data_IF_676382349069
#
_entry.id   IF_676382349069
#
_cell.length_a   1.000
_cell.length_b   1.000
_cell.length_c   1.000
_cell.angle_alpha   90.00
_cell.angle_beta   90.00
_cell.angle_gamma   90.00
#
_symmetry.space_group_name_H-M   'P 1'
#
loop_
_entity.id
_entity.type
_entity.pdbx_description
1 polymer ?
#
# COMPACT_ATOMS: atom_id res chain seq x y z
N UNK A 1 -4.80 -2.98 -3.22
CA UNK A 1 -4.20 -2.31 -1.99
C UNK A 1 -3.50 -4.04 -1.00
N UNK A 2 -2.19 -3.11 -1.31
CA UNK A 2 -1.21 -4.59 -0.68
C UNK A 2 -1.43 -4.87 0.77
N UNK A 3 -2.11 -5.85 1.02
CA UNK A 3 -1.57 -6.23 2.62
C UNK A 3 -0.33 -6.46 3.68
N UNK A 4 0.56 -5.51 3.03
CA UNK A 4 1.80 -5.61 4.12
C UNK A 4 1.82 -3.79 3.77
N UNK A 5 1.10 -3.16 3.25
CA UNK A 5 0.69 -1.65 3.39
C UNK A 5 0.24 -1.61 4.86
N UNK A 6 -0.78 -1.89 4.57
CA UNK A 6 -1.58 -2.04 5.37
C UNK A 6 -1.57 -2.51 6.98
N UNK A 7 -0.04 -3.77 7.00
CA UNK A 7 0.47 -3.51 8.21
C UNK A 7 1.31 -2.58 8.61
N UNK A 8 2.24 -1.60 7.65
CA UNK A 8 2.73 -0.68 7.80
C UNK A 8 1.81 0.60 8.50
N UNK A 9 0.40 0.70 8.03
CA UNK A 9 -0.23 1.85 8.45
C UNK A 9 -0.45 0.97 10.31
N UNK A 10 -0.98 0.53 9.99
CA UNK A 10 -1.18 -0.49 11.38
C UNK A 10 0.49 -0.23 13.24
N UNK A 11 1.85 -0.28 12.18
CA UNK A 11 2.70 0.10 12.54
C UNK A 11 2.76 1.37 13.05
N UNK A 12 2.54 2.21 12.06
CA UNK A 12 2.57 3.57 12.62
C UNK A 12 1.74 4.56 13.22
N UNK A 13 0.48 3.69 13.38
CA UNK A 13 -0.29 4.02 14.52
C UNK A 13 -0.34 3.99 15.75
N UNK A 14 0.56 2.39 16.13
CA UNK A 14 1.03 2.09 17.65
C UNK A 14 1.94 2.43 18.19
N UNK A 15 3.26 3.15 16.95
CA UNK A 15 4.55 3.93 17.38
C UNK A 15 4.06 5.28 18.02
N UNK A 16 2.95 5.83 17.54
CA UNK A 16 2.77 7.32 18.39
C UNK A 16 2.49 7.12 20.35
N UNK A 17 2.60 5.66 20.22
CA UNK A 17 2.54 5.28 21.56
C UNK A 17 4.03 4.34 21.79
N UNK A 18 4.97 4.83 21.25
CA UNK A 18 6.06 4.23 21.60
C UNK A 18 7.05 5.21 22.20
N UNK A 19 8.06 4.77 23.35
CA UNK A 19 9.17 5.99 23.68
C UNK A 19 9.67 6.56 23.04
N UNK A 20 9.81 7.97 23.56
CA UNK A 20 11.24 8.56 22.82
C UNK A 20 12.04 9.57 23.17
N UNK A 21 13.25 9.17 23.16
CA UNK A 21 14.60 9.35 23.66
C UNK A 21 14.63 10.41 23.14
N UNK A 22 14.99 11.86 23.96
CA UNK A 22 15.53 12.64 23.19
C UNK A 22 16.25 13.73 23.70
N UNK A 23 17.45 14.36 23.22
CA UNK A 23 19.00 14.53 23.72
C UNK A 23 19.14 15.90 22.79
N UNK A 24 19.49 16.97 23.58
CA UNK A 24 19.43 18.53 22.78
C UNK A 24 20.22 19.04 23.39
N UNK A 25 20.91 19.84 22.83
CA UNK A 25 21.98 20.96 23.25
C UNK A 25 21.76 22.54 22.45
N UNK A 26 21.53 23.56 23.56
CA UNK A 26 21.23 24.86 22.76
C UNK A 26 22.50 25.69 23.72
N UNK A 27 23.43 26.29 22.17
CA UNK A 27 24.27 27.74 22.91
C UNK A 27 23.60 28.85 22.46
N UNK A 28 23.58 29.75 23.44
CA UNK A 28 23.13 31.32 22.96
C UNK A 28 24.15 32.22 23.95
N UNK A 29 24.34 32.93 22.70
CA UNK A 29 25.77 34.68 23.14
C UNK A 29 24.76 35.54 23.36
N UNK A 30 24.49 36.24 23.98
CA UNK A 30 23.99 37.65 24.06
C UNK A 30 25.00 38.96 24.62
N UNK A 31 24.82 39.40 23.96
CA UNK A 31 25.02 41.22 24.30
C UNK A 31 24.44 41.71 24.87
N UNK A 32 25.02 42.09 26.13
CA UNK A 32 24.30 43.02 27.06
C UNK A 32 24.87 44.74 26.27
N UNK A 33 24.18 45.35 26.85
CA UNK A 33 24.46 46.95 26.78
C UNK A 33 25.69 47.64 27.56
N UNK A 34 26.89 47.10 27.81
CA UNK A 34 27.84 47.55 28.52
C UNK A 34 27.20 49.08 29.69
N UNK A 35 27.95 48.35 30.91
CA UNK A 35 27.45 49.04 32.19
C UNK A 35 28.03 50.52 32.50
N UNK A 36 27.29 51.29 32.72
CA UNK A 36 28.10 52.58 32.62
C UNK A 36 28.67 52.64 34.02
N UNK A 37 30.03 52.72 33.58
CA UNK A 37 31.40 52.69 34.96
C UNK A 37 30.79 54.65 35.65
N UNK A 38 31.87 54.21 36.78
CA UNK A 38 32.20 55.97 37.21
C UNK A 38 32.37 56.71 36.27
N UNK A 39 31.19 57.94 36.74
CA UNK A 39 31.61 59.48 36.09
C UNK A 39 32.35 60.03 37.20
N UNK A 40 33.46 60.28 35.51
CA UNK A 40 34.49 61.25 36.07
C UNK A 40 34.36 62.66 35.54
N UNK A 41 34.70 63.64 36.41
CA UNK A 41 34.99 65.13 35.93
C UNK A 41 36.48 65.61 35.03
N UNK A 42 36.70 65.92 33.77
CA UNK A 42 37.54 66.40 33.23
C UNK A 42 37.75 67.59 33.76
N UNK A 43 39.30 67.61 34.41
CA UNK A 43 40.00 68.54 33.93
C UNK A 43 40.84 69.27 32.93
N UNK A 44 40.42 70.09 32.30
CA UNK A 44 40.99 70.28 31.26
C UNK A 44 41.32 71.89 31.15
N UNK A 45 42.79 72.21 30.77
CA UNK A 45 42.85 73.92 30.74
C UNK A 45 42.26 74.30 28.81
N UNK A 46 41.23 74.06 28.31
CA UNK A 46 40.36 74.28 27.29
C UNK A 46 38.77 74.40 28.22
N UNK A 47 38.57 76.05 28.06
CA UNK A 47 36.99 76.38 29.17
C UNK A 47 35.74 75.63 28.68
N UNK A 48 35.79 74.55 27.43
CA UNK A 48 34.55 74.32 26.56
C UNK A 48 34.83 72.75 27.27
N UNK A 49 35.38 72.68 27.89
CA UNK A 49 35.66 70.95 28.40
C UNK A 49 36.50 70.92 29.71
N UNK A 50 36.52 71.53 30.55
CA UNK A 50 36.61 71.42 32.26
C UNK A 50 35.29 71.74 32.50
N UNK A 51 35.22 70.89 33.57
CA UNK A 51 33.81 70.55 34.05
C UNK A 51 32.63 69.32 33.33
N UNK A 52 33.73 68.67 32.08
CA UNK A 52 32.47 68.21 31.53
C UNK A 52 32.48 66.49 32.08
N UNK A 53 31.65 66.03 32.46
CA UNK A 53 31.19 64.74 32.85
C UNK A 53 31.41 63.32 31.99
N UNK A 54 32.88 62.84 32.10
CA UNK A 54 33.05 61.86 30.80
C UNK A 54 32.99 60.90 31.55
N UNK A 55 32.38 59.83 30.68
CA UNK A 55 32.84 58.14 30.95
C UNK A 55 33.89 57.63 31.32
N UNK A 56 34.69 57.21 32.02
CA UNK A 56 35.96 56.39 31.75
C UNK A 56 35.98 55.13 31.20
N UNK A 57 34.89 54.04 31.74
CA UNK A 57 35.05 53.03 31.04
C UNK A 57 34.02 52.51 30.90
N UNK A 58 33.45 51.36 29.51
CA UNK A 58 32.65 51.17 29.58
C UNK A 58 32.89 49.84 29.25
N UNK A 59 32.27 48.87 30.15
CA UNK A 59 32.51 47.72 30.00
C UNK A 59 31.64 46.68 29.66
N UNK A 60 32.64 46.10 28.85
CA UNK A 60 31.33 45.59 27.62
C UNK A 60 30.97 44.11 28.13
N UNK A 61 29.58 43.72 28.75
CA UNK A 61 29.23 42.46 29.07
C UNK A 61 28.34 41.14 28.09
N UNK A 62 29.36 40.23 28.54
CA UNK A 62 29.07 38.98 27.13
C UNK A 62 28.40 38.18 28.30
N UNK A 63 27.09 37.35 27.72
CA UNK A 63 26.68 36.71 28.44
C UNK A 63 26.12 35.24 27.57
N UNK A 64 27.02 34.42 27.81
CA UNK A 64 27.07 32.96 27.55
C UNK A 64 26.19 31.50 28.10
N UNK A 65 25.35 31.17 27.16
CA UNK A 65 24.09 30.32 27.80
C UNK A 65 24.29 29.12 27.02
N UNK A 66 24.68 27.71 28.12
CA UNK A 66 24.69 26.33 27.77
C UNK A 66 23.52 25.67 28.18
N UNK A 67 22.52 25.02 27.07
CA UNK A 67 21.41 24.67 27.94
C UNK A 67 21.68 22.77 27.10
N UNK A 68 21.85 21.92 28.12
CA UNK A 68 21.66 20.40 27.28
C UNK A 68 20.80 19.92 28.24
N UNK A 69 19.94 19.17 27.22
CA UNK A 69 18.30 18.14 28.37
C UNK A 69 18.72 17.01 27.38
N UNK A 70 18.52 16.07 28.32
CA UNK A 70 18.53 14.59 28.18
C UNK A 70 17.17 13.76 28.23
N UNK A 71 16.64 13.05 27.80
CA UNK A 71 15.11 12.74 28.43
C UNK A 71 14.34 11.96 27.94
N UNK A 72 13.37 10.64 28.27
CA UNK A 72 13.16 9.73 27.91
C UNK A 72 11.16 10.68 28.55
N UNK A 73 10.65 10.30 27.14
CA UNK A 73 8.40 10.79 27.04
C UNK A 73 8.12 9.78 26.48
N UNK A 74 7.29 8.69 27.29
CA UNK A 74 6.65 7.92 27.46
C UNK A 74 4.88 8.28 27.06
N UNK A 75 4.70 8.41 26.09
CA UNK A 75 3.05 8.56 25.53
C UNK A 75 2.50 7.06 26.50
N UNK A 76 1.37 7.38 27.43
CA UNK A 76 0.21 5.99 27.38
C UNK A 76 -0.88 5.82 26.92
N UNK A 77 -1.11 4.86 26.67
CA UNK A 77 -2.18 4.51 25.88
C UNK A 77 -3.77 4.93 27.17
N UNK A 78 -4.04 5.60 27.98
CA UNK A 78 -4.60 5.95 28.81
C UNK A 78 -5.26 7.67 28.36
N UNK A 79 -3.85 8.25 27.15
CA UNK A 79 -3.95 9.08 26.65
C UNK A 79 -2.65 10.54 27.87
N UNK A 80 -2.17 10.09 28.86
CA UNK A 80 -1.35 10.33 29.65
C UNK A 80 -0.20 10.79 29.27
N UNK A 81 0.98 11.29 29.79
CA UNK A 81 2.16 11.13 29.54
C UNK A 81 3.15 11.40 30.19
N UNK A 82 4.55 10.65 30.44
CA UNK A 82 5.35 10.24 31.44
C UNK A 82 6.62 10.98 31.05
N UNK A 83 6.93 11.80 31.37
CA UNK A 83 8.44 12.23 30.82
C UNK A 83 9.53 12.24 32.26
N UNK A 84 10.62 12.07 32.27
CA UNK A 84 11.60 11.97 32.89
C UNK A 84 12.94 12.89 31.92
N UNK A 85 13.58 13.53 32.53
CA UNK A 85 14.75 14.58 31.94
C UNK A 85 15.80 15.10 32.55
N UNK A 86 16.96 15.28 32.15
CA UNK A 86 17.87 15.67 33.03
C UNK A 86 18.44 17.06 32.57
N UNK A 87 17.96 18.60 33.00
CA UNK A 87 18.28 19.36 32.18
C UNK A 87 20.06 19.76 32.98
N UNK A 88 21.10 20.49 32.31
CA UNK A 88 22.14 21.00 32.56
C UNK A 88 22.11 22.71 31.79
N UNK A 89 22.04 23.66 32.81
CA UNK A 89 22.06 25.14 32.44
C UNK A 89 23.62 24.93 32.72
N UNK A 90 24.29 25.90 31.70
CA UNK A 90 25.15 26.66 32.34
C UNK A 90 25.19 28.44 32.08
N UNK A 91 25.03 28.99 32.77
CA UNK A 91 24.82 30.50 32.46
C UNK A 91 26.23 31.03 32.89
N UNK A 92 27.13 31.87 31.74
CA UNK A 92 28.59 32.41 32.14
C UNK A 92 28.34 33.95 31.57
N UNK A 93 28.60 33.99 32.75
CA UNK A 93 28.96 35.93 32.45
C UNK A 93 30.11 36.80 32.45
N UNK A 94 30.38 36.86 31.00
CA UNK A 94 32.23 37.66 30.83
C UNK A 94 32.17 39.35 30.92
N UNK A 95 32.96 39.86 32.18
CA UNK A 95 32.95 41.05 32.42
C UNK A 95 33.81 41.83 33.48
N UNK A 96 33.57 42.95 34.03
CA UNK A 96 34.08 43.11 35.49
C UNK A 96 33.59 42.60 36.68
N UNK A 97 32.27 42.01 36.47
CA UNK A 97 31.36 40.98 37.27
C UNK A 97 31.49 39.56 36.93
N UNK A 98 32.32 38.68 36.22
CA UNK A 98 32.24 37.90 36.23
C UNK A 98 31.28 36.61 36.96
N UNK A 99 31.01 35.57 36.30
CA UNK A 99 30.15 34.72 37.06
C UNK A 99 29.49 33.45 36.35
N UNK A 100 30.07 32.09 36.53
CA UNK A 100 29.79 31.06 35.82
C UNK A 100 28.82 30.02 37.05
N UNK A 101 27.60 30.03 36.19
CA UNK A 101 27.05 29.08 37.32
C UNK A 101 26.31 28.28 36.77
N UNK A 102 26.16 26.65 37.24
CA UNK A 102 25.83 25.91 36.89
C UNK A 102 24.68 25.07 37.40
N UNK A 103 23.66 24.81 36.71
CA UNK A 103 22.17 23.95 37.38
C UNK A 103 21.85 23.08 36.60
N UNK A 104 21.92 21.65 37.67
CA UNK A 104 21.63 20.62 36.93
C UNK A 104 20.48 19.89 37.81
N UNK A 105 19.20 19.61 37.22
CA UNK A 105 17.98 18.73 38.24
C UNK A 105 17.43 17.83 37.30
N UNK A 106 17.44 17.01 37.74
CA UNK A 106 16.58 15.61 37.28
C UNK A 106 14.65 15.85 37.96
N UNK A 107 14.16 15.93 36.27
CA UNK A 107 12.58 16.01 36.31
C UNK A 107 11.84 15.20 36.59
N UNK A 108 11.17 15.04 36.85
CA UNK A 108 10.00 13.60 36.57
C UNK A 108 8.89 14.88 36.20
N UNK A 109 7.81 14.45 35.29
CA UNK A 109 6.56 14.40 35.11
C UNK A 109 5.80 13.74 34.56
N UNK A 110 4.58 13.60 35.23
CA UNK A 110 3.28 13.02 35.02
C UNK A 110 1.93 13.34 34.80
N UNK A 111 1.67 13.63 33.86
CA UNK A 111 0.03 14.02 32.99
C UNK A 111 -0.54 13.29 32.62
N UNK A 112 -2.06 13.13 33.18
CA UNK A 112 -2.77 12.03 33.41
C UNK A 112 -4.34 13.03 32.72
N UNK A 113 -5.05 13.02 31.58
CA UNK A 113 -6.55 13.92 31.76
C UNK A 113 -7.46 12.86 32.15
N UNK A 114 -8.31 13.23 32.95
CA UNK A 114 -9.48 12.94 33.58
C UNK A 114 -10.70 12.46 32.71
N UNK A 115 -10.72 13.57 32.33
CA UNK A 115 -12.30 13.73 31.43
C UNK A 115 -11.93 13.53 29.93
N UNK A 116 -12.02 14.87 29.24
CA UNK A 116 -11.68 14.47 27.94
C UNK A 116 -10.72 13.91 27.40
N UNK A 117 -10.01 13.32 26.91
CA UNK A 117 -8.90 12.37 25.77
C UNK A 117 -8.67 11.23 27.58
N UNK A 118 -9.32 11.02 28.49
CA UNK A 118 -8.78 10.26 29.26
C UNK A 118 -9.59 8.58 28.62
N UNK A 119 -8.88 7.62 28.50
CA UNK A 119 -9.59 6.29 28.78
C UNK A 119 -9.10 5.75 27.42
N UNK A 120 -8.47 4.46 27.31
CA UNK A 120 -7.83 3.73 26.60
C UNK A 120 -8.65 3.76 24.90
N UNK A 121 -10.05 3.46 25.10
CA UNK A 121 -10.71 3.95 23.61
C UNK A 121 -10.83 4.82 22.76
N UNK A 122 -10.50 6.22 23.31
CA UNK A 122 -10.44 7.59 22.71
C UNK A 122 -9.17 7.52 22.17
N UNK A 123 -7.87 7.09 22.98
CA UNK A 123 -6.85 6.98 22.26
C UNK A 123 -6.39 6.07 21.44
N UNK A 124 -6.80 5.02 21.74
CA UNK A 124 -6.51 3.51 20.59
C UNK A 124 -7.29 3.85 19.67
N UNK A 125 -8.32 4.81 19.62
CA UNK A 125 -9.77 4.62 18.45
C UNK A 125 -8.69 4.56 16.99
N UNK A 126 -7.52 5.14 15.98
CA UNK A 126 -7.13 5.42 15.43
C UNK A 126 -6.05 4.25 15.21
N UNK A 127 -5.71 2.74 16.13
CA UNK A 127 -4.93 1.69 16.02
C UNK A 127 -6.01 0.97 15.51
N UNK A 128 -7.40 1.16 16.09
CA UNK A 128 -8.60 0.05 16.29
C UNK A 128 -9.14 0.25 14.69
N UNK A 129 -9.34 1.83 14.26
CA UNK A 129 -9.58 1.68 12.45
C UNK A 129 -8.12 1.18 12.00
N UNK A 130 -7.41 1.37 12.25
CA UNK A 130 -6.10 1.01 11.32
C UNK A 130 -5.97 -0.91 11.25
N UNK A 131 -6.92 -1.68 12.42
CA UNK A 131 -6.88 -3.10 12.71
C UNK A 131 -7.65 -3.47 11.95
N UNK A 132 -9.02 -2.65 11.72
CA UNK A 132 -10.05 -3.27 11.12
C UNK A 132 -9.82 -3.14 9.38
N UNK A 133 -9.46 -2.26 9.32
CA UNK A 133 -8.63 -1.71 7.46
C UNK A 133 -7.80 -2.75 7.12
N UNK A 134 -7.16 -3.43 8.25
CA UNK A 134 -6.05 -4.55 7.49
C UNK A 134 -6.79 -5.70 7.35
N UNK A 135 -7.67 -5.71 8.34
CA UNK A 135 -8.21 -7.17 8.37
C UNK A 135 -9.34 -6.88 6.96
N UNK A 136 -9.93 -5.76 6.43
CA UNK A 136 -10.48 -5.78 5.20
C UNK A 136 -9.97 -6.06 4.09
N UNK A 137 -8.87 -5.29 3.99
CA UNK A 137 -7.78 -5.43 3.23
C UNK A 137 -7.02 -6.94 3.09
N UNK A 138 -6.86 -7.66 4.19
CA UNK A 138 -6.88 -9.63 4.02
C UNK A 138 -7.85 -10.04 3.49
N UNK A 139 -8.91 -9.69 3.90
CA UNK A 139 -10.22 -10.50 3.46
C UNK A 139 -10.34 -10.24 1.69
N UNK A 140 -9.96 -9.16 1.53
CA UNK A 140 -10.64 -8.50 0.05
C UNK A 140 -9.61 -9.26 -0.91
N UNK A 141 -8.10 -9.18 -0.13
CA UNK A 141 -7.39 -10.57 -1.02
C UNK A 141 -7.63 -11.78 -1.25
N UNK A 142 -8.10 -12.14 -0.06
CA UNK A 142 -8.97 -13.57 -0.07
C UNK A 142 -9.98 -13.40 -1.31
N UNK A 143 -10.71 -13.00 -0.95
CA UNK A 143 -11.64 -13.00 -2.21
C UNK A 143 -11.23 -12.63 -3.55
N UNK A 144 -10.54 -11.25 -4.19
CA UNK A 144 -9.92 -11.82 -5.12
C UNK A 144 -9.03 -13.25 -5.73
N UNK A 145 -8.51 -13.75 -4.38
CA UNK A 145 -7.76 -14.88 -4.90
C UNK A 145 -8.98 -16.17 -5.83
N UNK A 146 -9.88 -16.20 -4.61
CA UNK A 146 -11.05 -17.01 -4.61
C UNK A 146 -11.81 -16.64 -5.72
N UNK A 147 -12.03 -15.50 -6.42
CA UNK A 147 -12.53 -14.93 -7.93
C UNK A 147 -11.81 -15.12 -9.10
N UNK A 148 -10.40 -15.15 -8.82
CA UNK A 148 -9.43 -15.35 -9.93
C UNK A 148 -9.85 -17.21 -10.02
N UNK A 149 -9.29 -18.11 -8.83
CA UNK A 149 -9.89 -19.44 -8.84
C UNK A 149 -10.66 -19.82 -9.94
N UNK A 150 -12.06 -19.08 -9.22
CA UNK A 150 -13.94 -18.92 -9.78
C UNK A 150 -13.95 -18.98 -11.38
N UNK A 151 -12.45 -17.87 -11.76
CA UNK A 151 -12.97 -17.42 -13.44
C UNK A 151 -12.11 -19.13 -14.03
N UNK A 152 -11.21 -18.67 -13.38
CA UNK A 152 -10.05 -20.12 -14.15
C UNK A 152 -10.99 -21.54 -14.26
N UNK A 153 -11.78 -21.78 -13.41
CA UNK A 153 -12.79 -23.31 -12.58
C UNK A 153 -13.83 -23.15 -14.53
N UNK A 154 -14.36 -21.89 -14.37
CA UNK A 154 -15.79 -21.65 -15.21
C UNK A 154 -14.81 -21.62 -16.56
N UNK A 155 -13.65 -20.90 -17.20
CA UNK A 155 -13.37 -21.00 -18.29
C UNK A 155 -12.24 -22.50 -18.27
N UNK A 156 -12.52 -23.49 -18.05
CA UNK A 156 -11.97 -24.82 -17.76
C UNK A 156 -13.23 -25.34 -18.33
N UNK A 157 -14.08 -25.50 -17.92
CA UNK A 157 -15.41 -26.19 -17.85
C UNK A 157 -15.82 -25.57 -19.43
N UNK A 158 -15.88 -24.29 -19.58
CA UNK A 158 -16.39 -23.86 -21.06
C UNK A 158 -15.29 -24.35 -22.49
N UNK A 159 -14.32 -24.35 -21.82
CA UNK A 159 -13.39 -25.48 -22.57
C UNK A 159 -13.62 -26.69 -22.83
N UNK A 160 -14.03 -27.18 -21.98
CA UNK A 160 -14.68 -28.47 -21.80
C UNK A 160 -16.22 -28.92 -22.62
N UNK A 161 -17.06 -27.84 -22.19
CA UNK A 161 -17.80 -27.63 -23.03
C UNK A 161 -17.89 -27.51 -24.69
N UNK A 162 -16.87 -26.93 -25.10
CA UNK A 162 -16.78 -26.88 -26.79
C UNK A 162 -15.97 -27.43 -26.97
N UNK A 163 -15.72 -28.31 -26.10
CA UNK A 163 -14.61 -29.72 -26.77
C UNK A 163 -15.84 -30.63 -27.03
N UNK A 164 -16.68 -31.16 -25.98
CA UNK A 164 -17.92 -31.97 -26.06
C UNK A 164 -18.76 -31.71 -27.47
N UNK A 165 -18.96 -30.63 -27.49
CA UNK A 165 -19.95 -30.12 -28.72
C UNK A 165 -19.05 -30.44 -30.42
N UNK A 166 -18.13 -29.56 -29.83
CA UNK A 166 -17.03 -29.96 -31.38
C UNK A 166 -16.89 -31.64 -31.53
N UNK A 167 -17.07 -32.32 -30.68
CA UNK A 167 -17.15 -33.99 -31.19
C UNK A 167 -18.64 -34.51 -31.58
N UNK A 168 -19.57 -33.66 -31.03
CA UNK A 168 -20.72 -34.17 -31.48
C UNK A 168 -21.27 -33.18 -33.01
N UNK A 169 -20.78 -32.31 -33.33
CA UNK A 169 -20.83 -31.60 -34.52
C UNK A 169 -19.99 -32.23 -35.35
N UNK A 170 -19.46 -32.83 -35.36
CA UNK A 170 -18.29 -33.78 -36.51
C UNK A 170 -18.62 -35.26 -36.58
N UNK A 171 -19.56 -35.90 -35.68
CA UNK A 171 -20.36 -36.74 -35.87
C UNK A 171 -21.08 -36.84 -36.49
N UNK A 172 -22.02 -35.67 -36.37
CA UNK A 172 -23.47 -35.20 -36.93
C UNK A 172 -23.20 -34.98 -38.70
N UNK A 173 -21.75 -34.33 -38.56
CA UNK A 173 -21.34 -33.95 -40.08
C UNK A 173 -21.23 -34.98 -40.84
N UNK A 174 -20.42 -36.41 -40.25
CA UNK A 174 -19.73 -37.59 -40.86
C UNK A 174 -21.38 -38.34 -41.07
N UNK A 175 -22.36 -38.11 -40.19
CA UNK A 175 -24.02 -39.16 -40.61
C UNK A 175 -24.31 -38.22 -41.64
N UNK A 176 -24.26 -37.01 -41.75
CA UNK A 176 -24.76 -36.15 -42.67
C UNK A 176 -24.51 -37.15 -44.23
N UNK A 177 -22.63 -36.73 -43.95
CA UNK A 177 -22.40 -36.71 -45.26
C UNK A 177 -22.36 -38.84 -45.60
N UNK A 178 -22.50 -39.65 -44.93
CA UNK A 178 -23.00 -40.34 -45.45
C UNK A 178 -24.43 -41.22 -45.67
N UNK A 179 -25.15 -39.98 -45.53
CA UNK A 179 -26.79 -39.81 -45.64
C UNK A 179 -26.53 -39.40 -47.30
N UNK A 180 -26.23 -38.44 -47.52
CA UNK A 180 -25.90 -37.66 -48.73
C UNK A 180 -25.62 -38.96 -50.08
N UNK A 181 -24.71 -39.72 -49.72
CA UNK A 181 -23.83 -40.76 -50.41
C UNK A 181 -24.70 -41.75 -50.38
N UNK A 182 -25.63 -42.02 -49.56
CA UNK A 182 -26.49 -43.31 -49.79
C UNK A 182 -28.01 -42.51 -50.80
N UNK A 183 -27.99 -41.47 -50.41
CA UNK A 183 -29.46 -40.88 -51.23
C UNK A 183 -28.68 -40.66 -52.59
N UNK A 184 -27.20 -40.54 -53.26
CA UNK A 184 -26.93 -40.55 -54.48
C UNK A 184 -26.92 -41.50 -54.88
N UNK A 185 -26.60 -42.78 -54.33
CA UNK A 185 -27.09 -44.21 -54.62
C UNK A 185 -28.14 -44.39 -54.66
N UNK A 186 -29.01 -44.53 -53.94
CA UNK A 186 -30.30 -44.66 -53.85
C UNK A 186 -31.08 -43.92 -55.73
N UNK A 187 -30.72 -42.48 -56.04
CA UNK A 187 -30.92 -41.34 -57.43
C UNK A 187 -30.80 -42.31 -58.58
N UNK A 188 -29.68 -42.81 -58.55
CA UNK A 188 -28.59 -43.69 -59.68
C UNK A 188 -29.76 -45.05 -59.75
N UNK A 189 -29.75 -45.56 -58.83
CA UNK A 189 -31.03 -46.70 -58.95
C UNK A 189 -32.31 -47.05 -59.55
N UNK A 190 -32.81 -45.04 -59.39
CA UNK A 190 -34.10 -45.01 -59.68
C UNK A 190 -35.75 -45.01 -58.65
N UNK A 191 -34.35 -45.42 -57.13
CA UNK A 191 -35.27 -45.75 -56.21
C UNK A 191 -35.81 -44.06 -55.35
N UNK A 192 -35.36 -42.99 -55.72
CA UNK A 192 -35.43 -42.07 -54.89
C UNK A 192 -35.63 -40.78 -56.11
N UNK A 193 -36.69 -39.55 -55.72
CA UNK A 193 -36.02 -38.44 -56.81
C UNK A 193 -35.47 -37.59 -56.54
N UNK A 194 -34.53 -37.30 -57.83
CA UNK A 194 -32.70 -36.11 -57.97
C UNK A 194 -32.88 -35.15 -56.89
N UNK A 195 -34.18 -34.17 -56.67
CA UNK A 195 -34.66 -33.44 -55.72
C UNK A 195 -33.99 -33.67 -53.98
N UNK A 196 -34.20 -35.12 -53.74
CA UNK A 196 -33.87 -35.53 -52.44
C UNK A 196 -32.00 -35.20 -52.40
N UNK A 197 -31.45 -35.43 -53.92
CA UNK A 197 -29.67 -34.99 -53.29
C UNK A 197 -29.76 -33.92 -52.97
N UNK A 198 -30.24 -32.85 -54.12
CA UNK A 198 -30.29 -31.32 -53.12
C UNK A 198 -30.90 -31.05 -52.07
N UNK A 199 -31.50 -31.76 -51.43
CA UNK A 199 -31.90 -31.90 -49.99
C UNK A 199 -31.10 -32.34 -49.46
N UNK A 200 -29.94 -33.45 -49.40
CA UNK A 200 -29.34 -33.71 -49.05
C UNK A 200 -27.66 -32.73 -48.69
N UNK A 201 -27.44 -32.29 -50.13
CA UNK A 201 -26.41 -31.58 -49.76
C UNK A 201 -26.49 -30.32 -49.14
N UNK A 202 -27.81 -29.40 -49.16
CA UNK A 202 -28.07 -28.55 -47.96
C UNK A 202 -28.21 -28.65 -47.01
N UNK A 203 -28.52 -29.95 -46.19
CA UNK A 203 -28.38 -30.81 -45.49
C UNK A 203 -26.71 -30.82 -44.28
N UNK A 204 -26.14 -31.48 -45.64
CA UNK A 204 -24.46 -31.48 -45.11
C UNK A 204 -23.76 -30.24 -45.35
N UNK A 205 -24.04 -28.96 -45.99
CA UNK A 205 -23.42 -27.98 -45.61
C UNK A 205 -24.24 -27.11 -44.47
N UNK A 206 -25.45 -27.46 -44.08
CA UNK A 206 -25.79 -26.90 -42.60
C UNK A 206 -24.72 -27.70 -41.23
N UNK A 207 -24.63 -28.77 -41.52
CA UNK A 207 -23.74 -29.48 -40.40
C UNK A 207 -22.38 -29.14 -40.70
N UNK A 208 -21.46 -28.69 -41.95
CA UNK A 208 -20.34 -28.34 -42.31
C UNK A 208 -20.05 -26.96 -41.65
N UNK A 209 -21.08 -26.00 -42.06
CA UNK A 209 -21.52 -24.40 -41.19
C UNK A 209 -21.38 -24.88 -39.66
N UNK A 210 -22.16 -25.57 -38.92
CA UNK A 210 -21.94 -25.97 -37.33
C UNK A 210 -20.78 -26.40 -36.87
N UNK A 211 -19.95 -27.22 -37.99
CA UNK A 211 -18.80 -27.89 -37.20
C UNK A 211 -17.76 -27.12 -37.33
N UNK A 212 -17.33 -25.71 -38.24
CA UNK A 212 -16.60 -24.33 -38.49
C UNK A 212 -17.32 -23.41 -37.16
N UNK A 213 -18.75 -23.45 -36.75
CA UNK A 213 -18.49 -22.26 -35.81
C UNK A 213 -18.03 -23.33 -34.36
N UNK A 214 -18.05 -24.27 -34.29
CA UNK A 214 -18.07 -25.37 -32.81
C UNK A 214 -16.35 -25.05 -32.60
N UNK A 215 -15.08 -25.17 -33.93
CA UNK A 215 -14.17 -25.40 -34.33
C UNK A 215 -13.93 -24.09 -33.90
N UNK A 216 -14.46 -23.08 -34.18
CA UNK A 216 -14.06 -21.47 -33.83
C UNK A 216 -14.15 -21.05 -32.23
N UNK A 217 -15.40 -22.05 -31.34
CA UNK A 217 -15.78 -21.38 -30.69
C UNK A 217 -14.50 -22.35 -29.48
N UNK A 218 -14.20 -23.58 -29.89
CA UNK A 218 -13.55 -24.10 -28.80
C UNK A 218 -11.61 -23.42 -28.88
N UNK A 219 -11.60 -22.94 -30.37
CA UNK A 219 -10.12 -22.22 -30.44
C UNK A 219 -10.67 -20.70 -29.51
N UNK A 220 -11.64 -20.05 -29.33
CA UNK A 220 -11.96 -18.89 -28.18
C UNK A 220 -11.78 -19.41 -26.73
N UNK A 221 -12.46 -20.58 -26.61
CA UNK A 221 -12.55 -21.21 -25.52
C UNK A 221 -10.76 -21.17 -24.75
N UNK A 222 -9.91 -21.85 -25.72
CA UNK A 222 -8.55 -22.08 -25.63
C UNK A 222 -7.88 -20.52 -25.24
N UNK A 223 -8.17 -19.72 -25.48
CA UNK A 223 -7.54 -18.66 -25.57
C UNK A 223 -7.86 -17.78 -24.58
N UNK A 224 -8.91 -18.32 -23.98
CA UNK A 224 -9.52 -17.49 -22.73
C UNK A 224 -8.84 -18.13 -21.21
N UNK A 225 -8.89 -19.35 -20.98
CA UNK A 225 -8.08 -20.02 -20.64
C UNK A 225 -6.97 -19.95 -20.48
N UNK A 226 -5.93 -18.93 -21.59
CA UNK A 226 -4.74 -19.40 -21.69
C UNK A 226 -4.59 -18.10 -20.71
N UNK A 227 -5.27 -16.68 -21.93
CA UNK A 227 -5.20 -15.72 -21.28
C UNK A 227 -5.41 -15.61 -19.69
N UNK A 228 -6.28 -16.60 -18.94
CA UNK A 228 -6.33 -16.89 -17.50
C UNK A 228 -5.17 -16.96 -17.05
N UNK A 229 -4.25 -17.99 -17.39
CA UNK A 229 -3.30 -18.41 -16.76
C UNK A 229 -2.31 -17.67 -17.04
N UNK A 230 -1.91 -16.55 -17.83
CA UNK A 230 -1.19 -15.68 -18.05
C UNK A 230 -0.13 -16.96 -18.90
N UNK A 231 -0.37 -17.76 -19.72
CA UNK A 231 0.24 -18.61 -20.29
C UNK A 231 0.16 -18.24 -21.76
N UNK A 232 0.39 -17.26 -22.26
CA UNK A 232 0.21 -17.15 -24.04
C UNK A 232 1.16 -17.53 -24.41
N UNK A 233 0.24 -18.59 -25.30
CA UNK A 233 1.86 -19.05 -26.26
C UNK A 233 2.12 -18.25 -26.79
N UNK A 234 4.27 -17.42 -27.08
CA UNK A 234 5.14 -17.54 -27.73
C UNK A 234 4.67 -17.91 -29.55
N UNK A 235 5.03 -16.82 -30.04
CA UNK A 235 4.20 -17.42 -31.79
C UNK A 235 4.79 -18.56 -32.16
N UNK A 236 5.69 -19.39 -31.51
CA UNK A 236 6.35 -20.36 -32.23
C UNK A 236 5.81 -21.78 -31.48
N UNK A 237 5.15 -21.90 -30.68
CA UNK A 237 4.68 -23.52 -30.42
C UNK A 237 3.31 -23.64 -30.52
N UNK A 238 3.63 -24.53 -32.01
CA UNK A 238 2.41 -25.33 -32.52
C UNK A 238 1.66 -25.44 -31.64
N UNK A 239 0.36 -24.61 -32.14
CA UNK A 239 -1.19 -25.05 -31.32
C UNK A 239 -1.46 -26.62 -31.33
N UNK A 240 -1.24 -27.20 -30.57
CA UNK A 240 -1.26 -28.38 -29.73
C UNK A 240 -3.29 -28.17 -29.27
N UNK A 241 -4.15 -28.53 -29.60
CA UNK A 241 -5.32 -28.49 -29.30
C UNK A 241 -5.06 -28.52 -27.11
N UNK A 242 -5.68 -27.77 -26.53
CA UNK A 242 -5.65 -28.41 -25.20
C UNK A 242 -6.53 -29.39 -24.75
N UNK A 243 -6.24 -30.48 -24.45
CA UNK A 243 -7.67 -31.43 -24.63
C UNK A 243 -7.57 -31.77 -23.09
N UNK A 244 -9.00 -31.48 -22.79
CA UNK A 244 -8.95 -31.58 -21.28
C UNK A 244 -9.15 -33.17 -20.74
N UNK A 245 -8.30 -33.66 -19.90
CA UNK A 245 -8.02 -34.89 -19.53
C UNK A 245 -8.77 -35.30 -18.21
N UNK A 246 -10.19 -34.58 -17.87
CA UNK A 246 -10.89 -35.30 -16.59
C UNK A 246 -11.78 -36.15 -17.68
N UNK A 247 -11.11 -37.52 -16.98
CA UNK A 247 -12.17 -38.13 -16.84
C UNK A 247 -13.35 -38.15 -16.35
N UNK A 248 -14.65 -37.74 -16.62
CA UNK A 248 -16.12 -37.39 -16.51
C UNK A 248 -16.34 -38.48 -15.05
N UNK A 249 -16.35 -38.09 -13.93
CA UNK A 249 -16.96 -39.12 -13.24
C UNK A 249 -18.49 -38.82 -13.14
N UNK A 250 -19.51 -39.89 -13.82
CA UNK A 250 -20.53 -39.41 -13.84
C UNK A 250 -21.17 -39.94 -12.60
N UNK A 251 -21.71 -38.79 -12.19
CA UNK A 251 -22.37 -38.26 -11.38
C UNK A 251 -22.79 -39.44 -10.03
N UNK A 252 -22.33 -39.30 -9.22
CA UNK A 252 -22.95 -40.36 -7.63
C UNK A 252 -24.11 -38.84 -7.77
N UNK A 253 -25.32 -39.72 -8.00
CA UNK A 253 -26.95 -39.25 -7.41
C UNK A 253 -26.76 -39.76 -6.12
#
# INVERSE_FOLDING_TARGET
MDPELAKQSLREEQAKFDQVIFAYAKYAEKDTPAMSGDKVVIKSDNPLLDGELAKLNLDAQKKEFWDIEAGVKVPLRTGGTVTLSAPLENRQSLGKFASDQYRSALRFSFSQPLLRNAGQQVNEASIRVAELDRDSVQLKTRLQTIRIVATVDKAYWELYEAWAALDVRKNQFEYASQNLEMVKRRVQEGLTAAVEVNRAQIGVADRMEALIVAETNLKLAQRQLQFLLNDLPDDQEKQSPWVPTTVSQPGQV
#
